data_IF_053610688962
#
_entry.id   IF_053610688962
#
_cell.length_a   1.000
_cell.length_b   1.000
_cell.length_c   1.000
_cell.angle_alpha   90.00
_cell.angle_beta   90.00
_cell.angle_gamma   90.00
#
_symmetry.space_group_name_H-M   'P 1'
#
loop_
_entity.id
_entity.type
_entity.pdbx_description
1 polymer ?
#
# COMPACT_ATOMS: atom_id res chain seq x y z
N UNK A 1 56.27 10.98 16.74
CA UNK A 1 55.23 10.89 17.23
C UNK A 1 54.46 9.60 16.24
N UNK A 2 54.16 8.44 16.56
CA UNK A 2 53.96 7.71 15.20
C UNK A 2 52.49 7.23 16.09
N UNK A 3 51.26 7.16 15.55
CA UNK A 3 50.04 6.06 16.27
C UNK A 3 50.67 5.07 16.17
N UNK A 4 50.38 4.45 17.43
CA UNK A 4 50.19 2.90 17.68
C UNK A 4 48.87 2.37 16.83
N UNK A 5 48.86 1.51 16.01
CA UNK A 5 48.24 0.53 15.17
C UNK A 5 47.64 -0.54 16.77
N UNK A 6 46.30 -0.57 16.65
CA UNK A 6 45.73 -1.47 17.93
C UNK A 6 45.12 -2.62 17.11
N UNK A 7 46.27 -3.39 17.00
CA UNK A 7 45.73 -4.18 16.21
C UNK A 7 44.32 -5.33 16.75
N UNK A 8 43.17 -5.44 15.98
CA UNK A 8 42.02 -5.65 16.65
C UNK A 8 42.13 -7.13 16.07
N UNK A 9 42.40 -7.63 17.29
CA UNK A 9 42.00 -9.34 17.04
C UNK A 9 40.64 -9.47 17.00
N UNK A 10 40.22 -9.84 15.75
CA UNK A 10 39.08 -10.09 15.88
C UNK A 10 38.63 -11.62 16.26
N UNK A 11 38.69 -12.22 17.67
CA UNK A 11 38.30 -13.10 17.87
C UNK A 11 37.32 -14.03 17.26
N UNK A 12 37.66 -15.11 17.22
CA UNK A 12 37.27 -16.55 16.52
C UNK A 12 35.36 -16.68 17.39
N UNK A 13 35.23 -15.83 17.42
CA UNK A 13 33.46 -16.21 18.30
C UNK A 13 32.83 -14.76 17.77
N UNK A 14 33.55 -13.77 17.45
CA UNK A 14 32.91 -13.01 16.46
C UNK A 14 33.18 -12.85 14.95
N UNK A 15 34.32 -13.40 14.30
CA UNK A 15 34.11 -14.15 13.13
C UNK A 15 33.17 -15.40 12.57
N UNK A 16 32.32 -16.41 13.62
CA UNK A 16 31.76 -16.90 13.53
C UNK A 16 29.82 -16.42 13.60
N UNK A 17 29.84 -15.74 14.66
CA UNK A 17 28.74 -15.00 14.69
C UNK A 17 28.76 -14.10 13.52
N UNK A 18 29.42 -13.36 12.73
CA UNK A 18 29.42 -12.62 11.33
C UNK A 18 29.35 -13.69 10.36
N UNK A 19 29.89 -14.67 10.14
CA UNK A 19 29.25 -16.29 9.58
C UNK A 19 28.26 -16.15 9.54
N UNK A 20 27.27 -16.79 10.39
CA UNK A 20 26.30 -16.93 10.63
C UNK A 20 24.99 -16.00 10.83
N UNK A 21 25.25 -14.08 10.72
CA UNK A 21 24.59 -13.56 10.41
C UNK A 21 24.94 -13.48 8.53
N UNK A 22 25.80 -13.85 8.25
CA UNK A 22 26.08 -13.48 6.45
C UNK A 22 24.75 -14.48 5.92
N UNK A 23 24.79 -16.05 6.55
CA UNK A 23 24.08 -16.83 6.11
C UNK A 23 22.47 -17.08 6.64
N UNK A 24 21.85 -15.65 7.29
CA UNK A 24 20.42 -15.66 7.15
C UNK A 24 19.91 -15.47 5.65
N UNK A 25 18.97 -15.77 5.07
CA UNK A 25 18.81 -15.10 4.31
C UNK A 25 17.67 -14.21 4.18
N UNK A 26 17.78 -12.53 3.95
CA UNK A 26 16.99 -11.60 4.04
C UNK A 26 15.57 -12.32 3.16
N UNK A 27 14.88 -13.29 4.01
CA UNK A 27 13.30 -13.42 3.43
C UNK A 27 12.17 -12.05 3.84
N UNK A 28 12.54 -11.08 2.99
CA UNK A 28 11.32 -10.48 1.99
C UNK A 28 9.78 -10.81 2.76
N UNK A 29 9.38 -10.33 4.23
CA UNK A 29 8.23 -10.30 4.30
C UNK A 29 7.46 -9.95 3.42
N UNK A 30 6.77 -10.68 2.09
CA UNK A 30 5.83 -10.06 1.65
C UNK A 30 4.17 -10.26 2.56
N UNK A 31 4.39 -8.91 2.80
CA UNK A 31 2.45 -8.61 3.48
C UNK A 31 1.64 -9.23 2.94
N UNK A 32 0.71 -9.79 3.19
CA UNK A 32 -0.33 -10.23 2.88
C UNK A 32 -1.16 -8.93 1.64
N UNK A 33 -1.22 -9.74 0.71
CA UNK A 33 -2.30 -8.31 -0.48
C UNK A 33 -3.88 -7.44 0.65
N UNK A 34 -3.64 -6.34 0.10
CA UNK A 34 -4.82 -6.22 0.90
C UNK A 34 -4.59 -4.61 -0.22
N UNK A 35 -6.43 -4.43 -0.44
CA UNK A 35 -6.72 -3.14 -0.85
C UNK A 35 -7.57 -2.38 -0.19
N UNK A 36 -8.14 -1.27 -0.48
CA UNK A 36 -8.92 -0.34 0.50
C UNK A 36 -10.21 0.31 -0.70
N UNK A 37 -11.46 -0.05 -0.30
CA UNK A 37 -12.70 0.04 -0.78
C UNK A 37 -13.80 0.83 0.14
N UNK A 38 -14.59 1.34 -0.59
CA UNK A 38 -15.80 1.92 0.33
C UNK A 38 -16.95 1.15 1.02
N UNK A 39 -16.97 1.77 2.39
CA UNK A 39 -18.00 1.02 2.76
C UNK A 39 -19.50 0.89 2.11
N UNK A 40 -20.24 0.09 1.87
CA UNK A 40 -21.56 0.23 1.37
C UNK A 40 -22.40 1.14 2.32
N UNK A 41 -21.98 1.30 3.53
CA UNK A 41 -23.16 1.63 4.25
C UNK A 41 -22.65 3.56 4.07
N UNK A 42 -21.75 3.69 3.53
CA UNK A 42 -21.56 5.41 3.40
C UNK A 42 -21.88 6.35 2.95
N UNK A 43 -22.56 7.26 3.00
CA UNK A 43 -23.51 8.19 2.75
C UNK A 43 -22.59 9.18 1.20
N UNK A 44 -23.63 9.19 0.24
CA UNK A 44 -22.91 10.23 -0.76
C UNK A 44 -21.92 11.14 -0.66
N UNK A 45 -22.46 12.28 0.35
CA UNK A 45 -21.83 13.04 0.72
C UNK A 45 -19.93 12.85 0.81
N UNK A 46 -19.64 11.78 1.82
CA UNK A 46 -18.86 11.39 2.52
C UNK A 46 -18.10 10.89 1.13
N UNK A 47 -18.69 9.82 0.47
CA UNK A 47 -18.02 8.99 -1.08
C UNK A 47 -17.30 10.56 -1.79
N UNK A 48 -18.53 11.24 -1.97
CA UNK A 48 -17.56 12.27 -2.86
C UNK A 48 -16.41 13.43 -2.40
N UNK A 49 -16.49 13.00 -1.30
CA UNK A 49 -15.41 13.81 -0.44
C UNK A 49 -14.46 13.04 -0.68
N UNK A 50 -14.33 11.61 -0.05
CA UNK A 50 -13.30 11.00 -0.30
C UNK A 50 -12.56 10.55 -1.62
N UNK A 51 -13.91 10.65 -2.83
CA UNK A 51 -13.17 10.66 -4.41
C UNK A 51 -12.59 11.90 -4.11
N UNK A 52 -12.92 12.75 -4.05
CA UNK A 52 -12.15 14.05 -4.29
C UNK A 52 -10.63 14.41 -3.94
N UNK A 53 -10.84 13.74 -2.32
CA UNK A 53 -9.90 13.63 -1.68
C UNK A 53 -8.72 12.89 -2.54
N UNK A 54 -9.04 11.52 -2.57
CA UNK A 54 -7.82 11.05 -2.93
C UNK A 54 -7.28 11.54 -4.51
N UNK A 55 -8.27 11.95 -5.35
CA UNK A 55 -7.86 12.43 -6.86
C UNK A 55 -7.32 13.76 -6.60
N UNK A 56 -7.15 14.34 -5.73
CA UNK A 56 -5.84 14.93 -5.02
C UNK A 56 -4.83 15.06 -4.74
N UNK A 57 -4.57 13.91 -4.74
CA UNK A 57 -3.31 13.57 -3.88
C UNK A 57 -2.59 12.19 -5.21
N UNK A 58 -3.46 11.04 -6.09
CA UNK A 58 -2.82 10.10 -6.65
C UNK A 58 -3.92 10.96 -8.21
N UNK A 59 -3.25 10.13 -9.11
CA UNK A 59 -4.18 10.01 -10.36
C UNK A 59 -5.27 9.20 -10.56
N UNK A 60 -6.48 9.90 -10.95
CA UNK A 60 -7.85 8.97 -10.83
C UNK A 60 -7.99 9.02 -12.53
N UNK A 61 -7.20 8.95 -13.64
CA UNK A 61 -7.04 9.17 -15.08
C UNK A 61 -8.31 7.90 -15.48
N UNK A 62 -7.90 6.51 -14.80
CA UNK A 62 -8.48 5.62 -14.94
C UNK A 62 -10.20 5.47 -14.52
N UNK A 63 -10.65 6.53 -14.01
CA UNK A 63 -11.87 6.56 -13.97
C UNK A 63 -12.77 7.80 -15.02
N UNK A 64 -12.16 8.01 -15.74
CA UNK A 64 -12.68 8.60 -16.92
C UNK A 64 -13.27 8.08 -17.82
N UNK A 65 -14.73 8.67 -17.92
CA UNK A 65 -15.25 8.17 -19.60
C UNK A 65 -14.71 7.59 -20.64
N UNK A 66 -14.58 6.23 -20.67
CA UNK A 66 -14.09 5.48 -21.87
C UNK A 66 -12.89 4.46 -21.14
N UNK A 67 -12.60 5.17 -19.97
CA UNK A 67 -11.74 4.21 -19.40
C UNK A 67 -12.20 2.42 -18.68
N UNK A 68 -10.86 2.26 -18.51
CA UNK A 68 -11.43 0.48 -17.94
C UNK A 68 -11.92 0.31 -16.85
N UNK A 69 -12.17 1.34 -15.93
CA UNK A 69 -12.76 1.82 -14.50
C UNK A 69 -13.33 2.36 -14.49
N UNK A 70 -14.21 2.87 -15.50
CA UNK A 70 -15.66 4.01 -15.61
C UNK A 70 -16.74 3.03 -15.42
N UNK A 71 -16.79 2.04 -15.89
CA UNK A 71 -18.03 1.14 -15.33
C UNK A 71 -17.81 0.06 -14.28
N UNK A 72 -18.94 -0.04 -13.14
CA UNK A 72 -20.23 0.97 -13.69
C UNK A 72 -20.16 2.23 -13.32
N UNK A 73 -20.97 3.11 -13.32
CA UNK A 73 -20.63 4.47 -13.55
C UNK A 73 -21.46 4.56 -12.35
N UNK A 74 -21.08 4.45 -11.08
CA UNK A 74 -21.56 4.91 -9.78
C UNK A 74 -20.94 5.69 -8.72
N UNK A 75 -21.10 6.13 -7.81
CA UNK A 75 -19.65 6.79 -7.00
C UNK A 75 -19.19 5.92 -6.03
N UNK A 76 -20.00 4.96 -5.51
CA UNK A 76 -19.00 3.78 -4.62
C UNK A 76 -17.91 3.16 -5.02
N UNK A 77 -18.43 2.77 -6.43
CA UNK A 77 -17.50 2.26 -7.51
C UNK A 77 -15.98 3.11 -7.56
N UNK A 78 -16.55 4.34 -8.01
CA UNK A 78 -15.21 5.41 -8.08
C UNK A 78 -14.44 5.49 -6.91
N UNK A 79 -15.36 5.76 -6.17
CA UNK A 79 -14.29 6.02 -4.54
C UNK A 79 -13.75 4.87 -4.24
N UNK A 80 -14.17 3.97 -4.82
CA UNK A 80 -13.43 2.75 -3.72
C UNK A 80 -12.14 2.66 -4.83
N UNK A 81 -12.12 2.94 -6.10
CA UNK A 81 -10.88 2.65 -6.99
C UNK A 81 -9.87 3.75 -6.29
N UNK A 82 -10.43 5.11 -6.42
CA UNK A 82 -9.90 6.23 -5.73
C UNK A 82 -8.98 5.95 -4.39
N UNK A 83 -9.99 5.61 -3.74
CA UNK A 83 -9.48 5.61 -2.14
C UNK A 83 -8.59 4.03 -2.55
N UNK A 84 -8.48 3.05 -2.71
CA UNK A 84 -7.21 2.29 -3.48
C UNK A 84 -6.05 2.69 -3.48
N UNK A 85 -6.03 3.34 -4.76
CA UNK A 85 -4.81 3.99 -5.26
C UNK A 85 -4.14 4.85 -4.14
N UNK A 86 -4.92 5.81 -3.39
CA UNK A 86 -4.53 6.71 -2.60
C UNK A 86 -3.57 5.72 -1.34
N UNK A 87 -4.76 4.37 -0.90
CA UNK A 87 -3.96 3.80 0.12
C UNK A 87 -2.86 2.64 -0.34
N UNK A 88 -2.45 2.54 -1.56
CA UNK A 88 -1.37 1.90 -2.13
C UNK A 88 -0.13 2.79 -1.90
N UNK A 89 -0.65 4.13 -2.38
CA UNK A 89 0.49 5.02 -2.63
C UNK A 89 1.21 5.39 -1.52
N UNK A 90 0.53 5.16 -0.54
CA UNK A 90 0.83 5.79 0.99
C UNK A 90 0.89 4.46 1.95
N UNK A 91 1.92 3.46 1.50
CA UNK A 91 2.29 2.05 1.88
C UNK A 91 1.26 1.05 2.77
N UNK A 92 -0.11 1.25 2.41
CA UNK A 92 -1.08 0.49 2.69
C UNK A 92 -1.26 0.17 4.39
N UNK A 93 -0.53 1.15 5.33
CA UNK A 93 -0.97 1.28 6.53
C UNK A 93 -2.77 1.48 7.21
N UNK A 94 -3.02 0.88 8.08
CA UNK A 94 -4.57 0.60 7.90
C UNK A 94 -5.09 1.97 7.92
N UNK A 95 -4.46 2.91 8.12
CA UNK A 95 -5.56 4.57 8.75
C UNK A 95 -5.00 5.25 7.60
N UNK A 96 -4.39 4.55 6.37
CA UNK A 96 -4.79 5.16 5.31
C UNK A 96 -6.09 4.40 4.74
N UNK A 97 -6.84 3.52 4.70
CA UNK A 97 -7.98 3.37 4.53
C UNK A 97 -8.84 3.35 5.47
N UNK A 98 -8.75 4.65 5.86
CA UNK A 98 -9.54 4.98 7.14
C UNK A 98 -11.12 5.68 6.84
N UNK A 99 -10.60 6.64 5.93
CA UNK A 99 -11.35 8.14 5.41
C UNK A 99 -12.94 8.10 6.21
N UNK A 100 -12.24 8.59 7.40
CA UNK A 100 -13.49 9.10 7.98
C UNK A 100 -14.47 8.08 8.49
N UNK A 101 -14.00 6.44 8.65
CA UNK A 101 -14.67 5.28 9.29
C UNK A 101 -15.46 5.12 7.86
N UNK A 102 -15.45 5.20 6.70
CA UNK A 102 -15.79 5.22 5.77
C UNK A 102 -15.21 4.37 4.45
N UNK A 103 -14.26 3.45 5.11
CA UNK A 103 -13.53 2.28 3.93
C UNK A 103 -13.36 1.41 4.89
N UNK A 104 -13.23 0.22 4.25
CA UNK A 104 -12.56 -1.28 4.81
C UNK A 104 -11.15 -1.74 3.97
N UNK A 105 -10.19 -1.96 4.83
CA UNK A 105 -9.38 -2.98 3.87
C UNK A 105 -9.73 -4.35 3.75
N UNK A 106 -9.96 -4.67 2.71
CA UNK A 106 -9.99 -6.64 2.38
C UNK A 106 -8.87 -6.67 1.58
N UNK A 107 -9.28 -8.14 1.94
CA UNK A 107 -7.88 -9.32 1.41
C UNK A 107 -8.07 -9.93 0.35
N UNK A 108 -9.29 -9.68 -0.28
CA UNK A 108 -9.69 -10.74 -1.58
C UNK A 108 -9.69 -9.61 -2.84
N UNK A 109 -9.02 -10.27 -4.02
CA UNK A 109 -8.96 -8.42 -4.95
C UNK A 109 -10.27 -8.34 -5.35
N UNK A 110 -10.88 -7.26 -5.34
CA UNK A 110 -12.01 -6.36 -5.71
C UNK A 110 -12.09 -6.54 -7.08
N UNK A 111 -11.06 -6.73 -8.16
CA UNK A 111 -11.06 -6.23 -9.47
C UNK A 111 -12.00 -7.14 -9.92
N UNK A 112 -12.45 -6.67 -11.28
CA UNK A 112 -13.54 -7.10 -11.90
C UNK A 112 -13.66 -6.96 -13.44
N UNK A 113 -13.70 -7.70 -15.05
CA UNK A 113 -13.99 -7.51 -15.78
C UNK A 113 -12.26 -6.99 -16.41
N UNK A 114 -12.27 -5.49 -17.19
CA UNK A 114 -10.91 -5.29 -17.28
C UNK A 114 -10.45 -4.10 -16.30
N UNK A 115 -11.52 -3.62 -15.30
CA UNK A 115 -10.80 -2.61 -14.22
C UNK A 115 -9.96 -3.38 -13.32
N UNK A 116 -8.74 -2.91 -13.23
CA UNK A 116 -7.96 -3.47 -11.99
C UNK A 116 -7.60 -2.74 -11.18
N UNK A 117 -7.71 -3.35 -9.51
CA UNK A 117 -7.76 -2.61 -8.56
C UNK A 117 -6.01 -2.71 -7.82
N UNK A 118 -5.17 -1.82 -8.19
CA UNK A 118 -3.74 -1.71 -8.50
C UNK A 118 -3.31 -2.08 -6.84
N UNK A 119 -2.15 -3.27 -6.72
CA UNK A 119 -1.52 -3.57 -6.22
C UNK A 119 -0.11 -3.35 -5.96
N UNK A 120 -0.18 -2.55 -4.78
CA UNK A 120 1.86 -1.74 -4.98
C UNK A 120 2.44 -2.11 -3.64
#
# INVERSE_FOLDING_TARGET
>A
MAPRAESTFLSLPALYLALLLLSVPLARAQGQKTWCVAKPSSDEATLTANLNYACSQVDCSILQRGCACFYPDNLISHASIAMNLYYQSRGRNYWNCYFKNSALVVTTDPSFGNCVYEYI
#
